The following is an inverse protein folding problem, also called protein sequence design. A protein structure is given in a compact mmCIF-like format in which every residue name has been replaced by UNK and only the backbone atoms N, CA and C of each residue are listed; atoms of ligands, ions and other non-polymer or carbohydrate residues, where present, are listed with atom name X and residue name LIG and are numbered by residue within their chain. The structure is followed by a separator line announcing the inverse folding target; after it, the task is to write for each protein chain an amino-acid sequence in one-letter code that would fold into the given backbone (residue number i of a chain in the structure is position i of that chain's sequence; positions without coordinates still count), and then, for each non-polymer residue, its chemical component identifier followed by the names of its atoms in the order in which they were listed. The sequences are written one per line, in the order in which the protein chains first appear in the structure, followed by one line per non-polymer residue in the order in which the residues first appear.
data_IF_050288765150
#
_entry.id   IF_050288765150
#
_cell.length_a   1.000
_cell.length_b   1.000
_cell.length_c   1.000
_cell.angle_alpha   90.00
_cell.angle_beta   90.00
_cell.angle_gamma   90.00
#
_symmetry.space_group_name_H-M   'P 1'
#
loop_
_entity.id
_entity.type
_entity.pdbx_description
1 polymer ?
#
# COMPACT_ATOMS: atom_id res chain seq x y z
N UNK A 1 -17.39 3.89 26.86
CA UNK A 1 -15.99 3.86 27.23
C UNK A 1 -15.11 4.48 25.82
N UNK A 2 -14.69 5.35 25.67
CA UNK A 2 -14.11 6.00 24.33
C UNK A 2 -12.82 5.46 24.30
N UNK A 3 -12.19 4.50 23.58
CA UNK A 3 -10.55 4.65 23.63
C UNK A 3 -10.17 5.56 22.31
N UNK A 4 -9.24 6.55 22.99
CA UNK A 4 -8.54 7.25 22.60
C UNK A 4 -7.81 6.86 22.04
N UNK A 5 -7.60 6.53 20.65
CA UNK A 5 -6.56 6.18 20.08
C UNK A 5 -5.78 6.93 19.68
N UNK A 6 -4.37 7.31 20.77
CA UNK A 6 -3.78 8.15 19.79
C UNK A 6 -2.63 7.25 18.78
N UNK A 7 -3.60 7.62 17.69
CA UNK A 7 -2.76 6.16 16.05
C UNK A 7 -1.74 7.37 15.54
N UNK A 8 -0.92 7.56 16.16
CA UNK A 8 0.58 7.66 15.16
C UNK A 8 0.86 6.57 14.77
N UNK A 9 0.26 6.95 13.05
CA UNK A 9 0.57 5.69 11.96
C UNK A 9 1.71 6.83 11.55
N UNK A 10 2.87 6.22 11.76
CA UNK A 10 4.23 6.24 11.37
C UNK A 10 4.08 4.67 10.78
N UNK A 11 3.98 4.33 9.67
CA UNK A 11 4.21 3.28 9.11
C UNK A 11 5.65 3.03 8.71
N UNK A 12 6.31 3.99 8.20
CA UNK A 12 7.53 3.73 7.63
C UNK A 12 8.93 4.11 9.05
N UNK A 13 8.91 2.78 9.34
CA UNK A 13 10.33 2.90 9.77
C UNK A 13 11.70 3.02 9.11
N UNK A 14 12.23 4.14 9.22
CA UNK A 14 13.97 4.35 8.88
C UNK A 14 14.84 3.29 8.82
N UNK A 15 15.66 2.68 7.62
CA UNK A 15 16.75 1.90 7.70
C UNK A 15 17.71 2.85 8.39
N UNK A 16 18.55 2.06 9.74
CA UNK A 16 19.26 2.55 10.24
C UNK A 16 20.27 1.85 10.49
N UNK A 17 21.83 3.16 10.29
CA UNK A 17 23.06 2.47 10.40
C UNK A 17 23.39 1.23 11.17
N UNK A 18 24.64 0.30 10.83
CA UNK A 18 25.04 -1.06 11.48
C UNK A 18 25.29 -0.13 12.86
N UNK A 19 25.86 1.07 12.77
CA UNK A 19 26.01 1.76 14.18
C UNK A 19 25.52 1.78 15.49
N UNK A 20 23.78 1.33 14.96
CA UNK A 20 22.99 1.25 15.95
C UNK A 20 22.95 -0.20 16.99
N UNK A 21 23.89 -1.15 16.76
CA UNK A 21 24.28 -2.31 17.07
C UNK A 21 24.49 -1.89 18.60
N UNK A 22 24.67 -0.16 19.14
CA UNK A 22 25.32 -0.36 20.33
C UNK A 22 23.95 -0.42 20.78
N UNK A 23 23.14 0.98 20.74
CA UNK A 23 21.78 1.30 21.22
C UNK A 23 21.10 -0.50 21.71
N UNK A 24 20.88 -1.23 20.77
CA UNK A 24 20.65 -2.46 20.80
C UNK A 24 21.10 -3.24 21.83
N UNK A 25 21.93 -3.20 22.31
CA UNK A 25 22.91 -4.41 22.97
C UNK A 25 23.20 -3.19 24.41
N UNK A 26 22.43 -1.78 24.62
CA UNK A 26 22.27 -1.49 25.69
C UNK A 26 21.85 -2.03 26.73
N UNK A 27 22.36 -2.21 27.73
CA UNK A 27 21.14 -2.28 29.15
C UNK A 27 21.11 -1.63 29.66
N UNK A 28 19.32 -1.67 29.77
CA UNK A 28 18.34 -0.93 30.25
C UNK A 28 18.14 -0.71 31.66
N UNK A 29 18.15 -0.33 32.73
CA UNK A 29 18.13 -0.72 33.82
C UNK A 29 16.51 -0.87 34.81
N UNK A 30 15.67 -0.52 33.71
CA UNK A 30 14.28 -0.40 33.85
C UNK A 30 13.50 -0.86 32.99
N UNK A 31 12.02 -1.51 33.52
CA UNK A 31 11.13 -2.14 32.31
C UNK A 31 10.17 -1.30 32.17
N UNK A 32 10.04 -1.30 30.98
CA UNK A 32 8.28 -0.78 30.50
C UNK A 32 7.58 -2.12 30.11
N UNK A 33 6.43 -2.12 30.36
CA UNK A 33 5.60 -3.34 30.18
C UNK A 33 4.59 -3.04 29.04
N UNK A 34 4.94 -3.96 27.99
CA UNK A 34 4.67 -3.74 26.63
C UNK A 34 4.38 -5.04 26.24
N UNK A 35 3.33 -4.95 25.12
CA UNK A 35 2.53 -6.33 24.81
C UNK A 35 3.32 -5.89 23.30
N UNK A 36 3.76 -7.27 22.69
CA UNK A 36 3.86 -7.07 20.94
C UNK A 36 3.21 -8.32 20.32
N UNK A 37 2.80 -8.08 19.11
CA UNK A 37 2.14 -9.41 18.37
C UNK A 37 2.98 -9.75 17.10
N UNK A 38 3.72 -10.24 16.53
CA UNK A 38 4.32 -10.14 15.39
C UNK A 38 3.36 -10.45 14.42
N UNK A 39 3.36 -10.13 13.34
CA UNK A 39 2.12 -10.16 12.25
C UNK A 39 3.09 -11.32 10.98
N UNK A 40 2.23 -11.75 10.63
CA UNK A 40 2.72 -13.14 10.18
C UNK A 40 2.93 -12.54 8.40
N UNK A 41 4.09 -12.53 8.09
CA UNK A 41 4.60 -13.03 6.56
C UNK A 41 3.17 -12.87 5.75
N UNK A 42 3.04 -12.22 4.82
CA UNK A 42 1.79 -12.57 3.69
C UNK A 42 2.53 -11.26 2.63
N UNK A 43 2.21 -12.49 1.23
CA UNK A 43 2.82 -11.41 -0.02
C UNK A 43 2.01 -10.44 -0.69
N UNK A 44 2.24 -9.20 -0.53
CA UNK A 44 1.30 -8.54 -0.92
C UNK A 44 1.32 -8.22 -2.62
N UNK A 45 0.99 -7.22 -3.27
CA UNK A 45 1.22 -6.44 -4.99
C UNK A 45 2.00 -6.19 -5.33
N UNK A 46 2.79 -5.67 -4.54
CA UNK A 46 4.70 -6.04 -4.36
C UNK A 46 5.31 -6.81 -4.93
N UNK A 47 4.66 -7.75 -4.86
CA UNK A 47 5.43 -9.24 -5.16
C UNK A 47 6.68 -9.50 -4.03
N UNK A 48 6.53 -9.16 -2.86
CA UNK A 48 7.64 -8.60 -1.91
C UNK A 48 6.20 -9.50 -0.52
N UNK A 49 7.15 -10.41 0.26
CA UNK A 49 6.53 -10.76 1.21
C UNK A 49 6.67 -9.27 2.67
N UNK A 50 5.44 -8.77 2.94
CA UNK A 50 5.07 -8.37 4.32
C UNK A 50 4.48 -9.00 5.63
N UNK A 51 5.50 -8.20 6.40
CA UNK A 51 5.74 -8.85 7.67
C UNK A 51 5.97 -7.54 8.95
N UNK A 52 5.96 -7.34 9.92
CA UNK A 52 6.00 -6.92 11.24
C UNK A 52 5.48 -7.01 12.15
N UNK A 53 5.11 -6.28 13.08
CA UNK A 53 4.44 -6.09 14.45
C UNK A 53 3.42 -5.00 14.90
N UNK A 54 2.38 -5.28 15.21
CA UNK A 54 1.77 -4.45 16.57
C UNK A 54 1.77 -4.22 18.14
N UNK A 55 2.21 -3.08 18.49
CA UNK A 55 2.97 -3.23 19.96
C UNK A 55 1.62 -1.76 20.79
N UNK A 56 1.10 -2.65 21.94
CA UNK A 56 0.50 -1.69 22.78
C UNK A 56 1.30 -1.85 23.92
N UNK A 57 0.92 -0.39 24.92
CA UNK A 57 1.90 0.09 26.08
C UNK A 57 0.34 0.80 26.32
N UNK A 58 0.53 0.38 27.90
CA UNK A 58 -0.45 1.16 29.11
C UNK A 58 0.21 2.70 29.14
N UNK A 59 -0.72 3.64 28.61
CA UNK A 59 -0.53 5.32 28.46
C UNK A 59 0.16 5.64 30.14
N UNK A 60 -0.87 4.47 31.00
CA UNK A 60 -0.63 5.34 32.76
C UNK A 60 1.02 4.99 33.07
N UNK A 61 1.80 4.75 32.25
CA UNK A 61 3.21 4.32 32.20
C UNK A 61 4.15 5.24 32.29
N UNK A 62 3.43 6.38 31.34
CA UNK A 62 3.98 7.92 30.71
C UNK A 62 3.02 9.02 31.23
N UNK A 63 2.86 8.75 31.78
CA UNK A 63 1.84 10.22 32.68
C UNK A 63 2.78 11.08 32.99
N UNK A 64 2.49 12.47 32.92
CA UNK A 64 2.88 13.71 32.82
C UNK A 64 3.81 14.52 31.86
N UNK A 65 5.12 14.89 32.02
CA UNK A 65 5.11 15.78 30.70
C UNK A 65 5.30 14.85 29.67
N UNK A 66 5.70 15.55 28.41
CA UNK A 66 5.92 14.39 27.14
C UNK A 66 6.90 13.93 27.07
N UNK A 67 6.61 13.04 26.85
CA UNK A 67 7.61 11.34 26.57
C UNK A 67 8.57 11.60 24.97
N UNK A 68 9.81 10.71 25.20
CA UNK A 68 10.06 10.74 23.74
C UNK A 68 10.16 9.21 23.92
N UNK A 69 9.16 8.41 23.17
CA UNK A 69 9.90 7.08 22.67
C UNK A 69 10.85 6.77 21.67
N UNK A 70 11.36 5.80 21.30
CA UNK A 70 12.20 5.12 20.08
C UNK A 70 11.87 3.15 19.80
N UNK A 71 11.79 2.88 18.58
CA UNK A 71 11.67 1.88 18.86
C UNK A 71 12.92 1.55 17.75
N UNK A 72 13.40 0.32 17.81
CA UNK A 72 14.41 -0.56 17.09
C UNK A 72 14.21 -1.91 17.00
N UNK A 73 13.98 -2.30 15.49
CA UNK A 73 13.73 -3.42 15.50
C UNK A 73 15.05 -3.91 14.79
N UNK A 74 15.51 -5.18 14.99
CA UNK A 74 16.72 -5.89 14.09
C UNK A 74 16.35 -6.84 13.90
N UNK A 75 16.37 -6.87 12.30
CA UNK A 75 15.87 -8.35 11.53
C UNK A 75 16.99 -9.31 11.00
N UNK A 76 17.36 -10.19 11.08
CA UNK A 76 18.44 -11.07 10.90
C UNK A 76 18.05 -12.36 10.25
N UNK A 77 18.75 -12.35 9.19
CA UNK A 77 18.08 -13.16 8.30
C UNK A 77 18.74 -14.37 8.58
N UNK A 78 18.90 -15.67 8.10
CA UNK A 78 19.21 -17.19 8.69
C UNK A 78 21.06 -17.26 7.84
N UNK A 79 21.07 -16.35 6.69
CA UNK A 79 22.05 -16.47 5.90
C UNK A 79 22.36 -14.52 5.20
N UNK A 80 22.39 -14.32 6.04
CA UNK A 80 22.93 -12.35 6.16
C UNK A 80 23.27 -11.62 6.88
N UNK A 81 23.79 -10.54 6.64
CA UNK A 81 24.08 -9.47 7.97
C UNK A 81 22.44 -8.85 8.47
N UNK A 82 22.86 -8.67 10.31
CA UNK A 82 21.61 -7.85 10.41
C UNK A 82 21.13 -6.60 9.55
N UNK A 83 19.89 -5.91 9.38
CA UNK A 83 19.13 -4.89 9.38
C UNK A 83 18.75 -4.55 10.40
N UNK A 84 18.60 -3.30 10.18
CA UNK A 84 18.38 -2.29 11.49
C UNK A 84 17.13 -1.58 10.92
N UNK A 85 16.14 -1.33 11.33
CA UNK A 85 14.73 -0.21 11.71
C UNK A 85 14.59 0.55 12.57
N UNK A 86 14.68 1.81 12.80
CA UNK A 86 14.27 2.74 13.77
C UNK A 86 12.87 3.56 13.05
N UNK A 87 12.19 4.18 14.55
CA UNK A 87 11.21 4.92 14.59
C UNK A 87 10.94 5.60 15.91
N UNK A 88 11.09 6.65 15.74
CA UNK A 88 10.79 7.86 16.98
C UNK A 88 9.56 8.51 16.77
N UNK A 89 8.84 8.41 18.23
CA UNK A 89 7.78 9.34 18.78
C UNK A 89 7.92 10.25 20.24
N UNK A 90 7.66 11.46 19.37
CA UNK A 90 7.47 12.70 20.82
C UNK A 90 5.81 12.43 21.22
N UNK A 91 5.66 12.37 22.37
CA UNK A 91 4.47 12.24 22.98
C UNK A 91 3.93 13.14 23.61
N UNK A 92 3.25 14.00 23.32
CA UNK A 92 2.62 14.94 24.11
C UNK A 92 2.10 14.72 25.81
N UNK A 93 2.01 15.67 26.52
CA UNK A 93 1.51 15.54 27.71
C UNK A 93 0.42 14.29 27.96
N UNK A 94 0.40 13.38 28.58
CA UNK A 94 -0.12 12.15 29.00
C UNK A 94 -1.31 12.49 30.37
N UNK A 95 -2.71 12.87 30.15
CA UNK A 95 -3.38 12.95 31.56
C UNK A 95 -3.00 11.42 32.30
N UNK A 96 -4.25 11.47 33.57
CA UNK A 96 -4.35 10.15 34.27
C UNK A 96 -5.07 9.07 33.34
N UNK A 97 -5.08 8.31 32.33
CA UNK A 97 -5.70 7.62 32.01
C UNK A 97 -5.83 5.81 32.29
N UNK A 98 -6.45 5.83 31.79
CA UNK A 98 -6.32 3.79 31.79
C UNK A 98 -6.13 3.09 30.28
N UNK A 99 -5.95 4.14 28.87
CA UNK A 99 -6.00 4.01 27.79
C UNK A 99 -4.69 3.24 27.18
N UNK A 100 -4.90 2.54 26.29
CA UNK A 100 -3.30 2.39 25.87
C UNK A 100 -3.25 3.14 24.32
N UNK A 101 -1.67 2.82 24.08
CA UNK A 101 -0.88 3.48 22.90
C UNK A 101 -0.49 2.18 22.08
N UNK A 102 -1.02 2.16 20.70
CA UNK A 102 -1.07 1.28 20.17
C UNK A 102 -0.33 1.68 19.00
N UNK A 103 1.10 1.14 18.57
CA UNK A 103 1.04 1.12 16.80
C UNK A 103 2.03 -0.11 16.41
N UNK A 104 2.33 0.37 15.57
CA UNK A 104 3.15 -0.41 14.65
C UNK A 104 3.82 -0.63 13.71
N UNK A 105 4.67 -1.31 13.42
CA UNK A 105 6.11 -1.06 12.03
C UNK A 105 6.14 -2.73 11.19
N UNK A 106 6.57 -1.91 10.25
CA UNK A 106 6.53 -3.21 8.98
C UNK A 106 7.92 -3.21 8.43
N UNK A 107 8.29 -4.88 7.54
CA UNK A 107 9.35 -4.65 6.79
C UNK A 107 9.27 -4.96 5.77
N UNK A 108 9.70 -5.41 4.57
CA UNK A 108 9.69 -6.50 3.03
C UNK A 108 10.72 -7.58 3.77
N UNK A 109 10.66 -8.75 3.43
CA UNK A 109 11.26 -9.61 3.51
C UNK A 109 11.60 -10.50 2.15
N UNK A 110 12.30 -10.92 1.42
CA UNK A 110 12.49 -12.40 0.92
C UNK A 110 12.42 -13.36 1.63
N UNK A 111 12.49 -14.76 0.26
CA UNK A 111 12.06 -15.77 1.14
C UNK A 111 13.45 -16.16 2.00
N UNK A 112 12.74 -17.13 3.16
CA UNK A 112 13.95 -17.64 4.28
C UNK A 112 13.36 -17.99 5.47
N UNK A 113 14.45 -17.96 6.53
CA UNK A 113 13.70 -17.67 7.64
C UNK A 113 14.75 -16.32 8.47
N UNK A 114 14.31 -15.76 9.63
CA UNK A 114 14.19 -14.54 10.06
C UNK A 114 14.03 -14.68 11.45
N UNK A 115 15.38 -14.19 12.02
CA UNK A 115 15.37 -13.69 13.76
C UNK A 115 14.99 -12.34 13.72
N UNK A 116 13.71 -11.60 14.29
CA UNK A 116 13.48 -10.27 14.61
C UNK A 116 13.71 -10.40 15.98
N UNK A 117 14.25 -9.38 16.41
CA UNK A 117 14.55 -8.76 17.80
C UNK A 117 14.21 -7.52 17.81
N UNK A 118 13.34 -6.91 18.68
CA UNK A 118 12.52 -5.78 19.16
C UNK A 118 12.90 -4.64 20.24
N UNK A 119 13.14 -3.53 20.17
CA UNK A 119 13.12 -3.01 21.37
C UNK A 119 12.57 -1.73 21.16
N UNK A 120 11.56 -1.38 22.20
CA UNK A 120 11.29 -0.44 22.71
C UNK A 120 11.92 0.32 24.05
N UNK A 121 12.43 1.55 23.93
CA UNK A 121 12.70 2.68 25.08
C UNK A 121 12.41 4.31 25.15
N UNK A 122 12.92 4.58 26.73
CA UNK A 122 12.52 6.41 26.23
C UNK A 122 13.59 6.67 27.09
N UNK A 123 13.39 7.81 27.29
CA UNK A 123 14.37 9.09 27.72
C UNK A 123 15.21 8.54 28.98
N UNK A 124 14.12 7.83 29.71
CA UNK A 124 14.25 7.75 31.31
C UNK A 124 14.94 6.35 31.14
N UNK A 125 15.40 5.69 30.44
CA UNK A 125 16.34 4.32 30.30
C UNK A 125 15.49 3.12 30.40
N UNK A 126 14.57 3.47 30.23
CA UNK A 126 12.69 2.11 30.36
C UNK A 126 12.78 1.36 29.34
N UNK A 127 12.73 0.05 29.21
CA UNK A 127 12.68 -0.70 27.94
C UNK A 127 12.02 -2.02 27.90
N UNK A 128 11.27 -2.05 26.71
CA UNK A 128 10.56 -3.34 26.46
C UNK A 128 11.57 -4.02 25.36
N UNK A 129 12.09 -5.16 25.68
CA UNK A 129 12.21 -6.30 24.37
C UNK A 129 11.65 -7.37 24.31
N UNK A 130 11.34 -7.96 23.39
CA UNK A 130 10.93 -9.12 22.85
C UNK A 130 11.55 -9.48 21.34
N UNK A 131 11.29 -10.68 21.08
CA UNK A 131 12.28 -11.74 20.11
C UNK A 131 11.34 -12.75 19.28
N UNK A 132 11.26 -12.89 18.63
CA UNK A 132 10.83 -14.52 17.49
C UNK A 132 11.56 -14.75 16.14
N UNK A 133 11.10 -15.74 15.92
CA UNK A 133 11.63 -16.03 14.56
C UNK A 133 10.44 -15.93 13.47
N UNK A 134 10.72 -15.90 12.30
CA UNK A 134 9.29 -16.10 10.93
C UNK A 134 10.46 -16.56 9.84
N UNK A 135 9.12 -17.49 9.37
CA UNK A 135 9.34 -18.04 8.04
C UNK A 135 8.80 -17.53 6.95
N UNK A 136 9.57 -17.94 6.00
CA UNK A 136 8.93 -17.02 4.48
C UNK A 136 9.01 -18.11 3.14
N UNK A 137 8.10 -18.18 2.99
CA UNK A 137 7.95 -19.21 1.74
C UNK A 137 6.48 -19.16 1.22
N UNK A 138 6.52 -19.09 -0.47
CA UNK A 138 5.86 -18.98 -1.38
C UNK A 138 5.12 -20.30 -0.85
N UNK A 139 3.22 -19.99 -0.79
CA UNK A 139 2.67 -21.13 -0.66
C UNK A 139 2.43 -21.70 -2.16
N UNK A 140 1.76 -22.80 -2.13
CA UNK A 140 1.75 -23.70 -3.27
C UNK A 140 0.96 -22.99 -4.63
N UNK A 141 0.17 -22.45 -4.41
CA UNK A 141 -0.85 -20.84 -5.70
C UNK A 141 0.09 -19.88 -6.21
N UNK A 142 1.38 -19.98 -5.16
CA UNK A 142 1.86 -18.39 -5.72
C UNK A 142 3.05 -18.87 -6.32
N UNK A 143 3.53 -20.30 -6.41
CA UNK A 143 5.25 -20.81 -6.49
C UNK A 143 5.38 -20.23 -8.19
N UNK A 144 4.71 -19.95 -8.63
CA UNK A 144 4.94 -18.93 -10.69
C UNK A 144 5.54 -17.67 -10.16
N UNK A 145 5.25 -17.58 -9.14
CA UNK A 145 5.12 -15.54 -8.54
C UNK A 145 6.71 -15.59 -8.65
N UNK A 146 7.56 -14.73 -9.61
CA UNK A 146 8.77 -13.80 -9.61
C UNK A 146 9.13 -13.62 -8.63
N UNK A 147 9.00 -13.34 -6.96
CA UNK A 147 9.23 -12.51 -6.56
C UNK A 147 10.57 -11.04 -6.79
N UNK A 148 9.91 -9.76 -6.40
CA UNK A 148 10.52 -8.89 -6.18
C UNK A 148 12.08 -8.86 -5.46
N UNK A 149 11.86 -9.37 -4.35
CA UNK A 149 13.46 -9.93 -3.74
C UNK A 149 13.91 -10.85 -3.96
N UNK A 150 15.25 -11.01 -3.37
CA UNK A 150 15.88 -11.77 -3.17
C UNK A 150 15.76 -13.15 -2.35
N UNK A 151 15.86 -13.96 -1.84
CA UNK A 151 15.93 -14.68 -0.67
C UNK A 151 16.99 -14.29 0.31
N UNK A 152 16.62 -14.23 1.65
CA UNK A 152 17.14 -13.76 2.86
C UNK A 152 17.34 -12.55 2.83
N UNK A 153 16.61 -11.91 1.68
CA UNK A 153 17.06 -9.98 1.84
C UNK A 153 15.87 -9.58 2.66
N UNK A 154 16.65 -8.48 3.63
CA UNK A 154 15.39 -7.81 4.07
C UNK A 154 15.72 -5.82 4.03
N UNK A 155 14.28 -5.56 3.34
CA UNK A 155 14.58 -4.13 2.97
C UNK A 155 13.19 -3.50 3.58
N UNK A 156 13.34 -1.96 3.44
CA UNK A 156 12.72 -1.06 4.18
C UNK A 156 11.35 -1.11 3.65
N UNK A 157 10.29 -0.97 4.79
CA UNK A 157 8.68 -0.89 4.07
C UNK A 157 8.35 0.78 3.18
N UNK A 158 9.06 0.59 2.05
CA UNK A 158 9.13 1.97 1.36
C UNK A 158 7.91 1.77 0.09
N UNK A 159 7.48 2.81 -0.19
CA UNK A 159 6.34 3.17 -1.63
C UNK A 159 7.64 3.11 -2.42
N UNK A 160 8.68 3.28 -2.48
CA UNK A 160 9.84 3.31 -3.56
C UNK A 160 10.46 1.57 -3.56
N UNK A 161 10.06 1.04 -4.40
CA UNK A 161 10.40 -0.02 -4.99
C UNK A 161 11.51 -0.26 -5.19
N UNK A 162 12.73 -1.24 -5.04
CA UNK A 162 13.93 -1.53 -5.18
C UNK A 162 13.67 -1.40 -6.87
N UNK A 163 14.52 -1.18 -7.73
CA UNK A 163 14.64 -0.88 -8.96
C UNK A 163 14.33 -2.55 -9.20
N UNK A 164 13.53 -3.30 -10.37
CA UNK A 164 13.77 -4.18 -10.53
C UNK A 164 15.17 -4.26 -11.43
N UNK A 165 16.00 -5.90 -11.33
CA UNK A 165 16.90 -5.92 -12.58
C UNK A 165 16.33 -5.51 -14.42
N UNK A 166 17.32 -4.97 -14.60
CA UNK A 166 16.80 -4.69 -16.34
C UNK A 166 16.30 -5.47 -16.99
N UNK A 167 15.28 -6.17 -17.33
CA UNK A 167 14.43 -7.03 -18.09
C UNK A 167 15.39 -6.57 -19.66
N UNK A 168 15.81 -7.25 -20.14
CA UNK A 168 15.53 -7.34 -21.91
C UNK A 168 14.16 -7.70 -22.37
N UNK A 169 13.42 -6.91 -21.78
CA UNK A 169 12.23 -7.00 -22.99
C UNK A 169 11.85 -5.83 -23.63
N UNK A 170 11.52 -6.38 -24.99
CA UNK A 170 11.41 -5.56 -26.31
C UNK A 170 10.68 -4.30 -25.68
N UNK A 171 10.68 -3.14 -26.11
CA UNK A 171 10.35 -2.02 -25.83
C UNK A 171 8.27 -2.08 -26.11
N UNK A 172 7.82 -1.67 -24.86
CA UNK A 172 5.71 -2.07 -25.51
C UNK A 172 5.81 -0.97 -25.99
N UNK A 173 4.56 -0.96 -26.41
CA UNK A 173 3.64 0.27 -27.18
C UNK A 173 3.17 1.08 -25.70
N UNK A 174 3.02 2.17 -26.13
CA UNK A 174 2.52 3.22 -25.04
C UNK A 174 1.23 2.74 -24.37
N UNK A 175 1.01 3.22 -22.79
CA UNK A 175 0.27 2.55 -21.47
C UNK A 175 0.03 4.24 -21.28
N UNK A 176 -1.30 3.92 -21.02
CA UNK A 176 -2.26 4.85 -20.36
C UNK A 176 -2.65 3.72 -19.02
N UNK A 177 -2.23 4.70 -17.84
CA UNK A 177 -2.86 3.74 -16.34
C UNK A 177 -3.42 5.16 -15.63
N UNK A 178 -4.69 4.59 -15.39
CA UNK A 178 -5.96 5.43 -15.19
C UNK A 178 -5.61 4.59 -13.44
N UNK A 179 -5.43 4.85 -12.60
CA UNK A 179 -5.19 4.64 -10.75
C UNK A 179 -6.43 5.33 -10.84
N UNK A 180 -7.46 4.40 -9.87
CA UNK A 180 -8.63 4.84 -8.94
C UNK A 180 -8.49 5.07 -7.62
N UNK A 181 -8.07 5.90 -7.14
CA UNK A 181 -7.43 6.60 -5.85
C UNK A 181 -8.90 6.24 -4.78
N UNK A 182 -9.27 5.46 -4.43
CA UNK A 182 -10.66 5.01 -3.64
C UNK A 182 -10.18 3.94 -2.73
N UNK A 183 -10.80 3.82 -1.66
CA UNK A 183 -11.13 2.55 -0.16
C UNK A 183 -10.94 1.74 -0.57
N UNK A 184 -10.44 0.78 -0.46
CA UNK A 184 -10.84 -0.94 -0.58
C UNK A 184 -11.93 -1.48 0.16
N UNK A 185 -12.28 -0.93 1.24
CA UNK A 185 -13.79 -0.70 1.64
C UNK A 185 -14.64 0.03 1.31
N UNK A 186 -15.42 -0.37 0.66
CA UNK A 186 -16.83 0.86 0.05
C UNK A 186 -17.72 1.57 0.97
N UNK A 187 -17.41 1.06 2.30
CA UNK A 187 -17.75 1.73 3.79
C UNK A 187 -17.55 2.38 4.30
N UNK A 188 -16.09 2.69 3.47
CA UNK A 188 -15.21 3.84 4.35
C UNK A 188 -14.83 5.20 3.57
N UNK A 189 -15.00 6.20 4.39
CA UNK A 189 -14.84 7.72 3.87
C UNK A 189 -13.53 8.25 3.87
N UNK A 190 -12.24 7.41 4.05
CA UNK A 190 -11.64 7.98 3.83
C UNK A 190 -10.12 6.29 3.31
N UNK A 191 -9.16 7.01 2.70
CA UNK A 191 -8.48 6.17 2.56
C UNK A 191 -7.03 6.10 3.86
N UNK A 192 -7.09 4.56 4.00
CA UNK A 192 -6.02 4.22 5.05
C UNK A 192 -5.09 4.37 4.22
N UNK A 193 -3.82 4.30 5.51
CA UNK A 193 -2.33 4.10 4.71
C UNK A 193 -2.01 2.86 4.34
N UNK A 194 -2.58 1.63 4.83
CA UNK A 194 -2.97 0.50 3.56
C UNK A 194 -3.50 0.72 2.31
N UNK A 195 -4.58 1.07 2.44
CA UNK A 195 -4.94 1.31 0.97
C UNK A 195 -4.11 2.20 0.20
N UNK A 196 -3.44 3.12 0.34
CA UNK A 196 -2.08 4.01 -0.40
C UNK A 196 -1.43 2.84 -0.66
N UNK A 197 -1.19 2.23 0.15
CA UNK A 197 0.15 1.59 0.07
C UNK A 197 0.07 0.44 -0.69
N UNK A 198 -1.09 -0.29 -0.76
CA UNK A 198 -1.60 -1.11 -1.41
C UNK A 198 -1.84 -0.54 -3.18
N UNK A 199 -2.39 0.44 -3.24
CA UNK A 199 -2.45 1.32 -4.21
C UNK A 199 -1.13 1.60 -5.54
N UNK A 200 -0.30 2.48 -4.68
CA UNK A 200 0.84 2.89 -5.41
C UNK A 200 1.78 1.14 -5.28
N UNK A 201 1.47 0.18 -4.16
CA UNK A 201 2.70 -0.88 -4.90
C UNK A 201 2.15 -1.95 -5.71
N UNK A 202 0.32 -1.77 -6.10
CA UNK A 202 0.53 -2.65 -7.34
C UNK A 202 0.76 -1.70 -8.82
N UNK A 203 0.50 -0.28 -8.67
CA UNK A 203 0.97 0.33 -10.15
C UNK A 203 2.43 0.28 -9.89
N UNK A 204 3.19 0.51 -9.26
CA UNK A 204 4.80 0.28 -9.10
C UNK A 204 4.91 -1.14 -9.78
N UNK A 205 4.31 -2.47 -9.18
CA UNK A 205 4.89 -3.85 -9.64
C UNK A 205 4.19 -3.90 -11.31
N UNK A 206 3.16 -3.48 -11.31
CA UNK A 206 2.36 -3.29 -12.93
C UNK A 206 3.56 -2.95 -14.10
N UNK A 207 4.10 -1.49 -13.65
CA UNK A 207 4.88 -0.64 -14.14
C UNK A 207 5.90 -1.32 -14.27
N UNK A 208 7.04 -1.88 -13.36
CA UNK A 208 7.96 -3.13 -13.36
C UNK A 208 8.59 -3.92 -14.29
N UNK A 209 6.74 -4.26 -14.46
CA UNK A 209 6.88 -6.06 -14.62
C UNK A 209 6.29 -6.22 -15.91
N UNK A 210 5.94 -4.78 -16.88
CA UNK A 210 5.45 -4.42 -18.04
C UNK A 210 7.07 -4.19 -18.73
N UNK A 211 7.82 -3.58 -17.89
CA UNK A 211 9.19 -3.51 -18.96
C UNK A 211 8.93 -1.93 -19.41
N UNK A 212 10.42 -1.36 -19.98
CA UNK A 212 10.52 -0.19 -20.18
C UNK A 212 9.50 0.25 -21.57
N UNK A 213 8.46 1.34 -21.25
CA UNK A 213 7.68 1.77 -22.11
C UNK A 213 7.53 3.33 -21.85
N UNK A 214 6.86 4.11 -22.67
CA UNK A 214 5.92 5.65 -22.41
C UNK A 214 4.72 5.13 -21.65
N UNK A 215 4.69 5.93 -20.29
CA UNK A 215 3.88 6.04 -19.53
C UNK A 215 3.18 7.40 -19.52
N UNK A 216 1.92 7.05 -19.78
CA UNK A 216 1.12 8.17 -19.10
C UNK A 216 0.09 7.61 -17.70
N UNK A 217 -0.10 8.28 -16.83
CA UNK A 217 -0.80 8.24 -15.54
C UNK A 217 -1.23 9.76 -15.32
N UNK A 218 -2.70 9.09 -14.74
CA UNK A 218 -3.74 9.74 -14.19
C UNK A 218 -3.94 9.01 -13.17
N UNK A 219 -3.99 9.47 -11.95
CA UNK A 219 -4.70 9.14 -10.77
C UNK A 219 -6.22 10.28 -10.36
N UNK A 220 -7.02 9.15 -10.25
CA UNK A 220 -8.51 9.75 -10.10
C UNK A 220 -9.04 8.98 -8.85
N UNK A 221 -10.10 10.39 -8.35
CA UNK A 221 -10.97 9.72 -7.39
C UNK A 221 -12.43 9.72 -8.50
N UNK A 222 -13.43 8.84 -8.23
CA UNK A 222 -14.66 8.95 -9.30
C UNK A 222 -15.51 9.27 -7.92
N UNK A 223 -15.53 9.74 -6.60
CA UNK A 223 -16.73 10.20 -5.73
C UNK A 223 -16.28 11.77 -5.46
N UNK A 224 -14.80 11.89 -6.00
CA UNK A 224 -14.91 13.65 -6.10
C UNK A 224 -15.02 13.73 -7.12
N UNK A 225 -14.82 13.22 -8.39
CA UNK A 225 -14.94 13.50 -9.71
C UNK A 225 -13.72 14.10 -10.63
N UNK A 226 -12.63 13.88 -9.47
CA UNK A 226 -11.48 14.69 -9.92
C UNK A 226 -9.87 13.87 -10.45
N UNK A 227 -9.29 14.55 -10.64
CA UNK A 227 -8.01 14.19 -11.35
C UNK A 227 -7.50 14.98 -10.20
N UNK A 228 -6.67 14.06 -9.18
CA UNK A 228 -5.70 14.01 -8.42
C UNK A 228 -3.97 14.39 -9.27
N UNK A 229 -3.70 14.01 -9.93
CA UNK A 229 -2.87 13.55 -10.47
C UNK A 229 -2.38 13.42 -12.03
N UNK A 230 -1.33 14.14 -12.70
CA UNK A 230 -1.41 13.43 -14.47
C UNK A 230 -0.05 13.95 -14.69
N UNK A 231 0.31 12.76 -15.64
CA UNK A 231 1.84 12.73 -15.66
C UNK A 231 1.70 12.06 -17.10
N UNK A 232 1.80 13.01 -18.43
CA UNK A 232 2.29 12.58 -19.86
C UNK A 232 3.21 11.29 -19.78
N UNK A 233 4.75 11.32 -19.08
CA UNK A 233 5.80 10.48 -19.32
C UNK A 233 5.74 10.48 -17.73
N UNK A 234 5.19 9.30 -17.10
CA UNK A 234 5.50 8.94 -15.57
C UNK A 234 6.85 8.57 -15.79
N UNK A 235 7.47 8.39 -14.34
CA UNK A 235 8.35 7.50 -14.39
C UNK A 235 8.32 7.07 -12.83
N UNK A 236 8.52 5.84 -12.52
CA UNK A 236 8.85 5.38 -11.05
C UNK A 236 9.14 5.81 -10.07
N UNK A 237 10.68 6.82 -10.28
CA UNK A 237 10.80 7.96 -9.71
C UNK A 237 9.98 8.88 -9.37
N UNK A 238 8.87 9.28 -9.72
CA UNK A 238 8.00 10.16 -9.15
C UNK A 238 7.07 9.20 -8.40
N UNK A 239 7.03 8.18 -8.30
CA UNK A 239 5.57 7.57 -6.99
C UNK A 239 5.24 7.92 -5.82
N UNK A 240 6.61 9.13 -5.26
CA UNK A 240 6.37 9.67 -3.75
C UNK A 240 5.36 10.86 -4.64
N UNK A 241 5.21 11.13 -5.52
CA UNK A 241 4.61 12.27 -5.77
C UNK A 241 2.55 12.03 -6.07
N UNK A 242 2.82 10.70 -6.44
CA UNK A 242 1.27 10.01 -6.84
C UNK A 242 0.97 9.40 -5.54
N UNK A 243 1.84 9.21 -4.12
CA UNK A 243 1.38 8.74 -2.95
C UNK A 243 0.91 10.15 -2.14
N UNK A 244 1.59 10.95 -2.38
CA UNK A 244 1.14 12.83 -1.84
C UNK A 244 0.15 13.03 -2.52
N UNK A 245 -0.53 12.72 -3.39
CA UNK A 245 -1.69 13.55 -4.12
C UNK A 245 -2.56 12.12 -3.80
N UNK A 246 -2.71 11.41 -3.31
CA UNK A 246 -3.54 10.43 -2.50
C UNK A 246 -3.94 10.44 -1.05
N UNK A 247 -3.06 10.99 -0.52
CA UNK A 247 -2.64 11.48 0.91
C UNK A 247 -3.68 12.47 1.54
N UNK A 248 -3.55 13.25 0.20
CA UNK A 248 -4.43 14.73 0.61
C UNK A 248 -5.64 14.58 -0.06
N UNK A 249 -6.24 13.54 0.15
CA UNK A 249 -7.31 13.15 -0.48
C UNK A 249 -8.36 13.24 0.79
N UNK A 250 -9.35 14.22 0.77
CA UNK A 250 -10.03 14.21 1.44
C UNK A 250 -11.94 13.98 1.43
N UNK A 251 -11.96 12.39 1.65
CA UNK A 251 -13.33 11.87 0.97
C UNK A 251 -14.34 12.68 2.17
N UNK A 252 -14.01 12.62 3.26
CA UNK A 252 -15.65 13.40 4.23
C UNK A 252 -15.90 14.36 3.69
N UNK A 253 -15.23 15.33 3.11
CA UNK A 253 -16.38 16.67 2.74
C UNK A 253 -16.90 16.41 1.53
N UNK A 254 -17.84 16.16 1.42
CA UNK A 254 -19.23 16.21 0.41
C UNK A 254 -19.33 17.36 -0.10
N UNK A 255 -18.69 17.72 -1.46
CA UNK A 255 -18.54 18.83 -2.54
C UNK A 255 -20.06 19.43 -2.81
N UNK A 256 -21.10 20.31 -2.18
CA UNK A 256 -21.99 20.78 -3.27
C UNK A 256 -22.08 20.62 -4.26
N UNK A 257 -21.60 21.07 -5.54
CA UNK A 257 -21.70 20.93 -6.91
C UNK A 257 -21.74 19.09 -7.24
N UNK A 258 -20.94 18.27 -6.45
CA UNK A 258 -21.03 17.18 -6.81
C UNK A 258 -22.66 16.65 -6.16
N UNK A 259 -23.22 16.67 -5.32
CA UNK A 259 -24.47 15.98 -5.00
C UNK A 259 -25.90 17.30 -5.82
N UNK A 260 -25.43 18.04 -6.26
CA UNK A 260 -26.53 18.85 -7.59
C UNK A 260 -25.97 17.92 -9.12
N UNK A 261 -25.24 17.32 -9.29
CA UNK A 261 -25.36 16.34 -10.35
C UNK A 261 -25.05 14.96 -9.95
N UNK A 262 -25.85 13.95 -9.53
CA UNK A 262 -26.18 12.58 -9.49
C UNK A 262 -25.42 11.44 -10.13
N UNK A 263 -25.14 11.79 -11.77
CA UNK A 263 -24.57 11.15 -12.34
C UNK A 263 -23.39 11.24 -13.21
N UNK A 264 -23.10 12.53 -12.33
CA UNK A 264 -21.78 13.39 -12.71
C UNK A 264 -20.39 12.40 -13.29
N UNK A 265 -20.15 11.66 -12.03
CA UNK A 265 -19.08 10.49 -12.26
C UNK A 265 -19.14 9.63 -13.14
N UNK A 266 -20.19 9.70 -13.97
CA UNK A 266 -20.63 9.07 -15.61
C UNK A 266 -20.29 9.75 -16.48
N UNK A 267 -20.48 11.24 -16.50
CA UNK A 267 -20.07 12.25 -17.37
C UNK A 267 -17.95 11.87 -17.06
N UNK A 268 -17.56 12.53 -15.80
CA UNK A 268 -16.37 12.35 -15.55
C UNK A 268 -15.76 11.11 -15.96
N UNK A 269 -16.19 9.99 -15.80
CA UNK A 269 -15.36 8.64 -16.24
C UNK A 269 -15.60 8.45 -18.06
N UNK A 270 -16.87 8.95 -18.69
CA UNK A 270 -16.89 9.24 -19.85
C UNK A 270 -15.50 9.85 -20.45
N UNK A 271 -15.49 11.23 -19.88
CA UNK A 271 -14.42 12.35 -20.95
C UNK A 271 -12.77 11.60 -20.39
N UNK A 272 -12.73 10.91 -18.99
CA UNK A 272 -11.43 10.09 -19.15
C UNK A 272 -11.15 9.16 -19.52
N UNK A 273 -11.60 8.60 -20.17
CA UNK A 273 -11.70 7.07 -21.36
C UNK A 273 -11.99 7.89 -22.31
N UNK A 274 -12.65 8.62 -23.06
CA UNK A 274 -12.93 9.33 -24.21
C UNK A 274 -11.48 9.95 -24.99
N UNK A 275 -10.66 10.60 -24.09
CA UNK A 275 -9.40 11.40 -23.89
C UNK A 275 -8.12 10.59 -24.71
N UNK A 276 -8.44 9.13 -24.22
CA UNK A 276 -7.55 7.95 -24.68
C UNK A 276 -7.83 6.66 -25.80
N UNK A 277 -9.15 7.28 -25.97
CA UNK A 277 -9.52 6.41 -27.15
C UNK A 277 -8.37 5.85 -28.07
N UNK A 278 -7.32 6.72 -28.63
CA UNK A 278 -6.68 5.89 -29.59
C UNK A 278 -5.04 5.51 -29.00
N UNK A 279 -5.11 5.41 -27.65
CA UNK A 279 -3.68 5.40 -27.01
C UNK A 279 -3.73 3.48 -27.34
N UNK A 280 -2.78 3.10 -27.65
CA UNK A 280 -2.55 1.06 -27.53
C UNK A 280 -3.09 0.43 -26.37
N UNK A 281 -2.74 0.84 -25.18
CA UNK A 281 -3.63 -0.09 -23.79
C UNK A 281 -3.70 0.97 -22.48
N UNK A 282 -4.82 1.18 -22.52
CA UNK A 282 -4.96 1.80 -21.50
C UNK A 282 -5.70 0.55 -20.13
N UNK A 283 -4.95 0.87 -19.09
CA UNK A 283 -5.62 -0.06 -17.86
C UNK A 283 -6.32 1.04 -16.37
N UNK A 284 -7.07 0.73 -16.35
CA UNK A 284 -7.78 1.27 -15.01
C UNK A 284 -7.54 0.42 -14.35
N UNK A 285 -6.70 0.70 -12.74
CA UNK A 285 -6.46 0.56 -11.87
C UNK A 285 -6.96 0.24 -10.24
N UNK A 286 -7.50 -0.45 -10.20
CA UNK A 286 -7.83 0.56 -8.64
C UNK A 286 -9.35 -0.46 -7.45
N UNK A 287 -9.09 -0.23 -6.67
CA UNK A 287 -10.61 -0.91 -6.23
C UNK A 287 -11.88 -1.30 -7.14
N UNK A 288 -13.41 -1.80 -6.30
CA UNK A 288 -14.23 -1.69 -6.88
C UNK A 288 -14.69 -0.43 -6.26
N UNK A 289 -15.48 0.57 -6.83
CA UNK A 289 -16.31 1.26 -7.02
C UNK A 289 -17.59 1.24 -6.21
N UNK A 290 -18.41 2.60 -5.91
CA UNK A 290 -19.55 2.43 -5.19
C UNK A 290 -20.62 2.60 -6.21
N UNK A 291 -20.65 2.76 -7.02
CA UNK A 291 -21.45 2.64 -8.79
C UNK A 291 -21.42 1.46 -9.27
N UNK A 292 -22.50 0.94 -8.92
CA UNK A 292 -22.87 -0.43 -10.18
C UNK A 292 -24.25 -0.10 -10.95
N UNK A 293 -24.09 0.94 -11.40
CA UNK A 293 -24.81 1.39 -12.74
C UNK A 293 -23.98 0.76 -13.89
N UNK A 294 -25.07 0.84 -14.81
CA UNK A 294 -24.64 0.34 -15.90
C UNK A 294 -23.75 2.01 -16.72
N UNK A 295 -22.40 1.86 -17.47
CA UNK A 295 -22.51 2.67 -18.35
C UNK A 295 -22.96 3.06 -19.76
N UNK A 296 -24.11 4.10 -19.65
CA UNK A 296 -24.91 4.41 -21.10
C UNK A 296 -24.45 4.14 -21.93
N UNK A 297 -25.62 3.88 -23.45
CA UNK A 297 -24.55 3.55 -24.51
C UNK A 297 -24.46 5.38 -24.80
N UNK A 298 -23.28 4.93 -26.04
CA UNK A 298 -23.18 6.24 -26.92
C UNK A 298 -22.35 7.47 -25.34
N UNK A 299 -21.68 6.78 -24.18
CA UNK A 299 -20.94 8.18 -23.39
C UNK A 299 -19.35 7.65 -23.75
N UNK A 300 -19.32 6.23 -24.39
CA UNK A 300 -18.07 6.11 -24.74
C UNK A 300 -17.57 6.18 -25.70
N UNK A 301 -17.02 6.60 -26.41
CA UNK A 301 -16.30 6.85 -27.65
C UNK A 301 -15.80 4.83 -28.40
N UNK A 302 -16.08 4.88 -29.17
CA UNK A 302 -14.96 4.05 -30.06
C UNK A 302 -13.78 4.12 -30.30
N UNK A 303 -12.85 2.84 -29.68
CA UNK A 303 -11.29 3.29 -30.27
C UNK A 303 -10.73 1.95 -30.14
N UNK A 304 -9.36 2.38 -30.81
CA UNK A 304 -8.64 1.10 -30.91
C UNK A 304 -7.67 0.90 -29.42
N UNK A 305 -7.54 1.57 -28.59
CA UNK A 305 -6.95 1.09 -27.59
C UNK A 305 -7.43 -0.64 -26.60
N UNK A 306 -6.88 -0.99 -26.45
CA UNK A 306 -6.69 -2.16 -25.67
C UNK A 306 -7.64 -1.36 -24.03
N UNK A 307 -8.41 -2.10 -23.78
CA UNK A 307 -8.88 -1.58 -22.57
C UNK A 307 -9.21 -2.68 -21.49
N UNK A 308 -8.38 -2.37 -20.55
CA UNK A 308 -8.61 -3.24 -19.03
C UNK A 308 -8.75 -2.81 -17.71
N UNK A 309 -9.78 -3.20 -17.48
CA UNK A 309 -10.26 -2.97 -15.79
C UNK A 309 -8.93 -4.41 -14.93
N UNK A 310 -8.18 -3.73 -14.18
CA UNK A 310 -7.77 -4.71 -12.46
C UNK A 310 -8.31 -3.96 -11.57
N UNK A 311 -9.22 -4.81 -11.12
CA UNK A 311 -10.11 -4.55 -10.38
C UNK A 311 -9.39 -4.94 -8.74
N UNK A 312 -8.57 -4.44 -7.80
CA UNK A 312 -7.95 -5.09 -6.73
C UNK A 312 -9.28 -5.71 -5.43
N UNK A 313 -9.13 -6.48 -5.28
CA UNK A 313 -10.01 -7.02 -3.80
C UNK A 313 -9.20 -8.29 -2.87
N UNK A 314 -8.68 -7.86 -2.12
CA UNK A 314 -7.49 -8.33 -1.87
C UNK A 314 -7.97 -9.04 -0.42
N UNK A 315 -9.18 -8.70 -0.25
CA UNK A 315 -9.88 -9.06 1.63
C UNK A 315 -11.01 -9.68 1.15
N UNK A 316 -11.78 -9.72 0.66
CA UNK A 316 -13.17 -10.24 -0.02
C UNK A 316 -13.20 -11.69 0.33
N UNK A 317 -13.87 -11.62 1.79
CA UNK A 317 -14.53 -12.88 1.41
C UNK A 317 -15.57 -13.43 1.25
N UNK A 318 -15.93 -14.21 0.30
CA UNK A 318 -16.95 -14.85 -0.51
C UNK A 318 -18.17 -14.21 -0.62
N UNK A 319 -18.25 -13.59 -2.08
CA UNK A 319 -19.56 -12.97 -2.69
C UNK A 319 -18.83 -12.60 -3.99
N UNK A 320 -19.85 -12.62 -5.04
CA UNK A 320 -19.98 -12.42 -6.17
C UNK A 320 -19.59 -10.75 -6.25
N UNK A 321 -18.44 -10.30 -6.70
CA UNK A 321 -18.44 -9.05 -6.92
C UNK A 321 -19.57 -8.51 -8.10
N UNK A 322 -20.53 -7.69 -7.95
CA UNK A 322 -21.04 -7.28 -8.64
C UNK A 322 -20.42 -6.46 -9.72
N UNK A 323 -20.80 -6.19 -11.11
CA UNK A 323 -19.84 -5.21 -11.76
C UNK A 323 -20.12 -4.14 -11.89
N UNK A 324 -19.29 -3.02 -11.39
CA UNK A 324 -19.31 -1.51 -11.06
C UNK A 324 -19.43 -0.92 -12.58
N UNK A 325 -19.29 0.63 -12.51
CA UNK A 325 -19.28 1.50 -13.03
C UNK A 325 -17.95 1.18 -14.45
N UNK A 326 -16.67 0.43 -13.57
CA UNK A 326 -15.44 0.81 -14.82
C UNK A 326 -15.75 -1.00 -15.41
N UNK A 327 -16.10 -1.82 -14.64
CA UNK A 327 -16.33 -2.76 -15.51
C UNK A 327 -17.19 -2.60 -16.26
N UNK A 328 -18.27 -2.40 -16.47
CA UNK A 328 -19.26 -1.94 -17.08
C UNK A 328 -18.64 -0.45 -18.40
N UNK A 329 -18.16 0.48 -18.16
CA UNK A 329 -16.97 0.84 -19.04
C UNK A 329 -16.60 0.23 -20.04
N UNK A 330 -15.56 -0.58 -19.11
CA UNK A 330 -14.63 -1.55 -19.83
C UNK A 330 -15.20 -2.61 -20.98
N UNK A 331 -16.09 -3.18 -20.85
CA UNK A 331 -17.14 -3.78 -21.14
C UNK A 331 -17.95 -3.54 -22.61
N UNK A 332 -17.75 -2.05 -22.46
CA UNK A 332 -18.48 -1.40 -23.75
C UNK A 332 -17.67 -1.05 -24.98
N UNK A 333 -16.40 -0.93 -24.38
CA UNK A 333 -15.38 -1.20 -25.19
C UNK A 333 -14.66 -2.60 -25.79
N UNK A 334 -15.93 -3.38 -25.47
CA UNK A 334 -15.11 -4.74 -25.67
C UNK A 334 -13.92 -5.48 -25.25
N UNK A 335 -13.36 -4.99 -24.32
CA UNK A 335 -12.66 -4.56 -23.16
C UNK A 335 -12.64 -5.54 -21.92
N UNK A 336 -11.18 -6.21 -21.17
CA UNK A 336 -11.36 -7.42 -20.43
C UNK A 336 -11.34 -6.23 -18.84
N UNK A 337 -12.33 -7.19 -17.74
CA UNK A 337 -11.95 -6.84 -16.32
C UNK A 337 -11.56 -7.97 -15.83
N UNK A 338 -10.76 -8.20 -14.90
CA UNK A 338 -10.06 -8.84 -14.41
C UNK A 338 -9.80 -8.10 -12.54
N UNK A 339 -10.29 -9.79 -11.90
CA UNK A 339 -10.62 -9.83 -10.55
C UNK A 339 -9.09 -10.26 -10.09
N UNK A 340 -8.97 -9.39 -9.47
CA UNK A 340 -7.24 -9.48 -8.37
C UNK A 340 -7.63 -9.92 -6.64
N UNK A 341 -7.93 -11.30 -6.70
CA UNK A 341 -7.75 -11.50 -4.89
C UNK A 341 -6.81 -11.59 -4.38
N UNK A 342 -5.88 -12.52 -5.56
CA UNK A 342 -4.34 -12.38 -4.83
C UNK A 342 -2.87 -11.94 -5.83
N UNK A 343 -1.42 -12.35 -5.27
CA UNK A 343 -0.59 -11.59 -6.22
C UNK A 343 -0.52 -12.14 -7.24
N UNK A 344 -0.88 -13.70 -7.20
CA UNK A 344 -1.11 -14.85 -8.33
C UNK A 344 -1.95 -14.41 -9.28
N UNK A 345 -3.09 -13.79 -8.89
CA UNK A 345 -4.09 -12.78 -9.72
C UNK A 345 -3.23 -11.72 -10.74
N UNK A 346 -2.91 -11.38 -9.87
CA UNK A 346 -2.08 -9.80 -10.43
C UNK A 346 -1.17 -10.67 -11.43
N UNK A 347 -0.17 -11.27 -11.43
CA UNK A 347 0.99 -11.45 -11.48
C UNK A 347 0.17 -12.51 -13.58
N UNK A 348 -0.67 -13.13 -13.32
CA UNK A 348 -2.00 -13.35 -14.30
C UNK A 348 -2.06 -12.26 -15.74
N UNK A 349 -2.56 -11.49 -14.60
CA UNK A 349 -3.16 -9.96 -14.79
C UNK A 349 -2.09 -9.65 -16.11
N UNK A 350 -1.03 -9.25 -15.47
CA UNK A 350 0.01 -8.50 -15.99
C UNK A 350 0.66 -8.99 -16.96
N UNK A 351 0.48 -10.78 -17.20
CA UNK A 351 1.17 -11.48 -18.67
C UNK A 351 0.05 -11.14 -19.44
N UNK A 352 -1.22 -11.02 -19.35
CA UNK A 352 -1.99 -10.81 -19.96
C UNK A 352 -2.41 -9.32 -21.23
N UNK A 353 -1.38 -8.11 -20.67
CA UNK A 353 -1.40 -6.71 -20.98
C UNK A 353 -0.54 -6.55 -22.33
#
# INVERSE_FOLDING_TARGET
MGTLQLVAFVWAQALLPTTWVNTFDRVYPQTLKCEVQPAPPYLNFGFRFQSGYFFSLAANQLQGAGHRLAIVTKVTPENGPPVFFGQGFDLPVIPKTNQSIETGGGYLLGEGRYKVEWLLYDEQGRACRRSWTTKVALNRADRKIKLALPPNTVAEFSLRGAPPPPRQTKPGGPLTVFLNAAPISLRRTRLRPSDEMLLVGALSSLLERLGPRPVKLVVFNLDKRQELYRREKFQLTELNQVGRAISELELGLVDYQVLQQPKGHVEFLADLLNQEANTDTVVLLGPTTRYFEKMPAGKIENGSARLFNLQLLPFLRAGVPFPDILDSAVRRRKGKSLLLRTPADFARAIEAL
#
